data_IF_755498723458
#
_entry.id   IF_755498723458
#
_cell.length_a   1.000
_cell.length_b   1.000
_cell.length_c   1.000
_cell.angle_alpha   90.00
_cell.angle_beta   90.00
_cell.angle_gamma   90.00
#
_symmetry.space_group_name_H-M   'P 1'
#
loop_
_entity.id
_entity.type
_entity.pdbx_description
1 polymer ?
#
# COMPACT_ATOMS: atom_id res chain seq x y z
N UNK A 1 -5.06 -12.24 -1.54
CA UNK A 1 -6.15 -12.24 -0.42
C UNK A 1 -5.74 -13.52 0.52
N UNK A 2 -5.93 -13.63 1.89
CA UNK A 2 -5.52 -14.24 2.76
C UNK A 2 -6.67 -15.04 3.55
N UNK A 3 -6.68 -15.94 3.41
CA UNK A 3 -7.73 -16.91 4.68
C UNK A 3 -6.73 -16.48 6.04
N UNK A 4 -7.63 -16.19 7.13
CA UNK A 4 -7.53 -16.15 8.35
C UNK A 4 -8.37 -16.77 9.28
N UNK A 5 -7.74 -17.11 10.45
CA UNK A 5 -8.54 -17.84 11.90
C UNK A 5 -9.83 -17.49 11.73
N UNK A 6 -10.52 -18.44 12.02
CA UNK A 6 -12.12 -18.36 12.40
C UNK A 6 -12.54 -18.24 10.72
N UNK A 7 -12.03 -18.61 9.52
CA UNK A 7 -12.88 -18.47 7.98
C UNK A 7 -13.03 -17.07 7.86
N UNK A 8 -12.54 -16.15 8.77
CA UNK A 8 -12.01 -14.71 7.68
C UNK A 8 -11.15 -14.56 6.80
N UNK A 9 -11.58 -13.70 5.84
CA UNK A 9 -10.81 -13.80 4.79
C UNK A 9 -10.23 -11.72 4.63
N UNK A 10 -9.06 -11.51 4.51
CA UNK A 10 -8.27 -10.38 4.48
C UNK A 10 -7.89 -10.09 2.98
N UNK A 11 -8.16 -9.05 2.72
CA UNK A 11 -7.20 -8.64 1.39
C UNK A 11 -7.05 -7.23 1.22
N UNK A 12 -6.00 -7.28 0.75
CA UNK A 12 -4.99 -5.77 0.41
C UNK A 12 -6.09 -5.58 -0.72
N UNK A 13 -6.51 -4.31 -1.09
CA UNK A 13 -6.80 -3.72 -2.47
C UNK A 13 -6.27 -2.42 -2.76
N UNK A 14 -6.16 -1.97 -4.04
CA UNK A 14 -5.58 -0.61 -4.24
C UNK A 14 -6.59 0.44 -3.89
N UNK A 15 -6.52 1.45 -3.60
CA UNK A 15 -7.89 2.72 -3.09
C UNK A 15 -7.18 3.85 -3.48
N UNK A 16 -7.92 3.82 -4.38
CA UNK A 16 -7.84 5.02 -5.46
C UNK A 16 -9.37 5.92 -5.19
N UNK A 17 -9.39 7.09 -5.24
CA UNK A 17 -10.75 8.16 -5.52
C UNK A 17 -10.01 9.41 -5.30
N UNK A 18 -11.36 10.19 -6.27
CA UNK A 18 -11.11 11.62 -6.26
C UNK A 18 -11.80 12.09 -4.86
N UNK A 19 -11.87 13.72 -4.84
CA UNK A 19 -12.65 14.08 -3.76
C UNK A 19 -14.19 14.20 -4.51
N UNK A 20 -14.99 13.72 -2.91
CA UNK A 20 -16.30 13.87 -2.67
C UNK A 20 -16.52 14.89 -2.28
N UNK A 21 -18.24 15.83 -2.51
CA UNK A 21 -18.89 16.55 -1.78
C UNK A 21 -19.08 16.17 -0.67
N UNK A 22 -19.36 15.38 0.18
CA UNK A 22 -19.29 15.41 1.57
C UNK A 22 -18.16 14.76 2.38
N UNK A 23 -16.97 15.21 1.36
CA UNK A 23 -15.33 15.06 2.38
C UNK A 23 -15.60 15.70 2.99
N UNK A 24 -14.59 15.88 4.10
CA UNK A 24 -13.67 17.19 4.62
C UNK A 24 -13.02 18.24 4.20
N UNK A 25 -13.60 19.07 4.36
CA UNK A 25 -12.95 20.35 4.01
C UNK A 25 -11.64 20.71 3.23
N UNK A 26 -11.01 20.53 4.71
CA UNK A 26 -9.85 19.83 5.02
C UNK A 26 -8.95 18.80 3.82
N UNK A 27 -9.76 17.90 3.34
CA UNK A 27 -9.46 16.98 2.58
C UNK A 27 -8.11 17.59 1.53
N UNK A 28 -6.93 17.52 0.81
CA UNK A 28 -6.47 17.77 -0.25
C UNK A 28 -6.20 16.72 -0.79
N UNK A 29 -5.85 16.43 -2.22
CA UNK A 29 -4.85 16.32 -3.40
C UNK A 29 -3.35 16.01 -2.82
N UNK A 30 -3.04 14.51 -2.73
CA UNK A 30 -1.32 15.21 -2.40
C UNK A 30 -0.65 15.66 -3.30
N UNK A 31 -0.83 14.99 -4.26
CA UNK A 31 -0.24 15.65 -6.11
C UNK A 31 -0.02 16.81 -5.88
N UNK A 32 -1.11 17.61 -5.48
CA UNK A 32 -0.88 19.23 -5.67
C UNK A 32 0.54 19.75 -4.73
N UNK A 33 0.70 18.78 -3.68
CA UNK A 33 2.16 19.16 -2.81
C UNK A 33 2.86 19.01 -3.35
N UNK A 34 3.21 17.59 -4.13
CA UNK A 34 4.24 17.25 -4.91
C UNK A 34 5.20 18.11 -5.45
N UNK A 35 6.26 18.69 -5.17
CA UNK A 35 7.50 19.12 -5.72
C UNK A 35 7.70 19.10 -7.24
N UNK A 36 7.55 17.91 -7.82
CA UNK A 36 7.65 17.51 -8.99
C UNK A 36 6.45 16.85 -10.08
N UNK A 37 5.59 17.74 -9.73
CA UNK A 37 4.40 17.62 -10.24
C UNK A 37 3.94 18.86 -10.57
N UNK A 38 4.10 19.24 -12.30
CA UNK A 38 4.12 20.96 -12.86
C UNK A 38 2.78 21.47 -12.83
N UNK A 39 2.20 21.69 -11.15
CA UNK A 39 1.03 22.77 -11.23
C UNK A 39 0.21 23.72 -12.07
N UNK A 40 1.25 24.10 -12.25
CA UNK A 40 1.10 25.59 -13.20
C UNK A 40 0.07 25.63 -14.44
N UNK A 41 1.19 23.82 -15.37
CA UNK A 41 0.70 23.53 -16.73
C UNK A 41 -0.69 22.39 -16.74
N UNK A 42 -0.68 21.41 -14.87
CA UNK A 42 -1.33 21.29 -14.88
C UNK A 42 -3.02 21.55 -14.92
N UNK A 43 -3.34 20.67 -16.04
CA UNK A 43 -5.34 21.22 -16.33
C UNK A 43 -6.27 20.68 -14.85
N UNK A 44 -6.15 19.90 -14.20
CA UNK A 44 -7.19 19.31 -12.88
C UNK A 44 -6.37 20.62 -12.25
N UNK A 45 -5.12 21.01 -11.99
CA UNK A 45 -4.88 21.93 -10.69
C UNK A 45 -5.34 22.81 -11.38
N UNK A 46 -4.95 23.31 -11.99
CA UNK A 46 -5.97 24.79 -13.00
C UNK A 46 -7.26 24.81 -12.15
N UNK A 47 -8.02 23.86 -12.67
CA UNK A 47 -9.45 23.80 -12.58
C UNK A 47 -10.08 23.67 -10.88
N UNK A 48 -9.49 22.90 -10.31
CA UNK A 48 -9.56 22.18 -9.12
C UNK A 48 -9.31 22.61 -7.71
N UNK A 49 -7.54 23.22 -8.29
CA UNK A 49 -7.08 23.52 -6.54
C UNK A 49 -6.80 22.39 -6.19
N UNK A 50 -6.22 22.35 -4.91
CA UNK A 50 -6.23 21.40 -3.80
C UNK A 50 -6.94 20.80 -3.23
N UNK A 51 -7.71 21.50 -3.27
CA UNK A 51 -9.38 21.31 -2.40
C UNK A 51 -10.47 20.93 -3.42
N UNK A 52 -10.37 20.36 -4.43
CA UNK A 52 -11.56 20.73 -5.07
C UNK A 52 -12.27 18.99 -5.67
N UNK A 53 -13.79 20.07 -5.25
CA UNK A 53 -14.07 18.14 -5.58
C UNK A 53 -14.16 17.83 -6.92
N UNK A 54 -13.63 15.95 -7.65
CA UNK A 54 -13.60 16.05 -8.58
C UNK A 54 -12.30 15.95 -9.23
N UNK A 55 -11.24 17.25 -8.89
CA UNK A 55 -9.93 17.34 -9.01
C UNK A 55 -9.20 16.02 -8.61
N UNK A 56 -7.89 16.19 -8.66
CA UNK A 56 -6.84 14.96 -8.25
C UNK A 56 -7.31 13.99 -7.34
N UNK A 57 -6.72 12.49 -7.36
CA UNK A 57 -7.14 11.69 -6.39
C UNK A 57 -6.58 11.98 -4.94
N UNK A 58 -7.54 12.21 -3.93
CA UNK A 58 -7.07 12.24 -2.64
C UNK A 58 -6.53 11.10 -2.32
N UNK A 59 -7.26 9.58 -2.58
CA UNK A 59 -6.39 8.36 -1.79
C UNK A 59 -5.83 8.18 -3.06
N UNK A 60 -4.66 7.10 -2.91
CA UNK A 60 -3.85 6.51 -3.81
C UNK A 60 -3.15 5.43 -3.13
N UNK A 61 -3.34 4.66 -2.39
CA UNK A 61 -2.38 4.06 -1.85
C UNK A 61 -3.11 2.33 -1.45
N UNK A 62 -2.89 1.57 -0.36
CA UNK A 62 -3.35 0.28 -0.58
C UNK A 62 -4.30 0.43 0.89
N UNK A 63 -5.33 -0.07 0.68
CA UNK A 63 -6.17 -0.62 1.70
C UNK A 63 -6.36 -2.41 2.32
N UNK A 64 -6.71 -1.92 3.27
CA UNK A 64 -7.33 -3.63 4.20
C UNK A 64 -8.71 -3.35 3.80
N UNK A 65 -9.37 -4.67 3.52
CA UNK A 65 -10.88 -4.90 3.39
C UNK A 65 -11.05 -6.43 3.98
N UNK A 66 -12.29 -6.93 4.75
CA UNK A 66 -12.35 -7.45 5.47
C UNK A 66 -13.50 -8.57 5.08
N UNK A 67 -13.88 -10.12 4.72
CA UNK A 67 -15.35 -10.46 4.93
C UNK A 67 -15.34 -11.98 6.04
N UNK A 68 -16.37 -11.61 6.26
CA UNK A 68 -16.80 -12.94 7.32
C UNK A 68 -17.74 -13.78 7.11
N UNK A 69 -18.31 -13.93 6.00
CA UNK A 69 -18.94 -14.39 4.90
C UNK A 69 -18.75 -15.23 3.43
N UNK A 70 -17.35 -15.47 3.51
CA UNK A 70 -17.15 -16.27 2.24
C UNK A 70 -16.54 -15.34 0.92
N UNK A 71 -16.42 -13.56 1.47
CA UNK A 71 -16.41 -13.26 0.34
C UNK A 71 -17.27 -12.67 -0.26
N UNK A 72 -18.63 -13.02 0.06
CA UNK A 72 -19.84 -12.32 -0.83
C UNK A 72 -20.03 -11.03 0.16
N UNK A 73 -19.95 -10.37 1.17
CA UNK A 73 -19.53 -9.19 1.36
C UNK A 73 -18.46 -8.78 2.21
N UNK A 74 -18.06 -7.02 1.71
CA UNK A 74 -17.03 -6.69 2.21
C UNK A 74 -17.23 -5.78 3.04
N UNK A 75 -16.21 -5.27 4.27
CA UNK A 75 -16.10 -4.31 5.09
C UNK A 75 -15.73 -3.34 4.41
N UNK A 76 -16.05 -1.67 5.07
CA UNK A 76 -15.14 -0.97 4.71
C UNK A 76 -13.77 -0.69 4.62
N UNK A 77 -13.02 -0.02 3.43
CA UNK A 77 -11.61 0.18 3.34
C UNK A 77 -10.93 0.66 4.38
N UNK A 78 -9.79 -0.04 5.16
CA UNK A 78 -9.02 0.77 6.06
C UNK A 78 -7.34 0.99 5.39
N UNK A 79 -7.39 2.26 5.77
CA UNK A 79 -5.95 2.69 5.12
C UNK A 79 -5.16 2.35 5.70
N UNK A 80 -3.95 1.38 5.12
CA UNK A 80 -2.60 1.05 5.28
C UNK A 80 -1.31 1.24 4.73
N UNK A 81 -1.10 1.80 3.56
CA UNK A 81 -0.03 1.98 3.56
C UNK A 81 -0.56 3.89 2.85
N UNK A 82 0.70 4.89 2.75
CA UNK A 82 0.98 6.08 2.31
C UNK A 82 0.47 6.06 0.76
N UNK A 83 0.11 7.58 0.90
CA UNK A 83 -0.24 8.31 -0.71
C UNK A 83 1.23 7.38 -1.57
N UNK A 84 0.65 6.93 -2.38
CA UNK A 84 1.56 6.27 -3.73
C UNK A 84 2.04 4.85 -3.43
N UNK A 85 1.98 4.74 -2.37
CA UNK A 85 2.11 3.19 -1.73
C UNK A 85 0.82 1.98 -1.90
N UNK A 86 1.45 1.41 -3.01
CA UNK A 86 0.19 1.24 -3.71
C UNK A 86 0.55 -0.90 -4.43
N UNK A 87 -0.61 -1.22 -4.74
CA UNK A 87 0.06 -2.79 -5.53
C UNK A 87 0.47 -3.62 -4.68
N UNK A 88 -0.03 -3.89 -3.27
CA UNK A 88 0.33 -4.23 -1.99
C UNK A 88 -0.60 -6.21 -2.29
N UNK A 89 0.39 -7.11 -1.49
CA UNK A 89 -0.10 -8.71 -1.91
C UNK A 89 0.19 -9.14 -0.16
N UNK A 90 -0.59 -9.84 -0.40
CA UNK A 90 -0.95 -10.32 1.44
C UNK A 90 -0.13 -11.90 1.51
N UNK A 91 1.16 -12.02 2.15
CA UNK A 91 1.69 -13.43 2.18
C UNK A 91 1.45 -13.70 3.81
N UNK A 92 1.58 -14.97 4.00
CA UNK A 92 1.76 -15.72 5.44
C UNK A 92 2.51 -16.72 5.31
N UNK A 93 3.55 -16.75 6.80
CA UNK A 93 5.17 -17.56 6.84
C UNK A 93 4.21 -18.53 8.00
N UNK A 94 4.84 -19.38 8.27
CA UNK A 94 4.42 -20.47 9.19
C UNK A 94 4.33 -20.60 10.07
N UNK A 95 4.85 -19.48 11.18
CA UNK A 95 4.35 -18.84 12.30
C UNK A 95 3.28 -18.08 12.28
N UNK A 96 2.33 -17.93 11.48
CA UNK A 96 1.03 -17.05 10.62
C UNK A 96 1.40 -15.36 10.58
N UNK A 97 2.87 -14.94 11.05
CA UNK A 97 3.03 -14.13 10.74
C UNK A 97 2.32 -13.28 9.27
N UNK A 98 1.80 -12.14 9.09
CA UNK A 98 1.54 -11.69 7.75
C UNK A 98 2.19 -10.35 7.46
N UNK A 99 2.33 -10.44 5.96
CA UNK A 99 3.27 -9.67 5.64
C UNK A 99 2.76 -9.14 4.31
N UNK A 100 2.65 -7.44 4.31
CA UNK A 100 2.57 -7.19 2.54
C UNK A 100 3.76 -6.31 2.41
N UNK A 101 3.99 -6.71 1.09
CA UNK A 101 5.47 -6.20 0.18
C UNK A 101 4.15 -5.32 -0.68
N UNK A 102 4.66 -4.28 -0.80
CA UNK A 102 4.42 -3.24 -1.63
C UNK A 102 4.79 -2.32 -2.63
N UNK A 103 4.81 -1.54 -3.42
CA UNK A 103 5.18 -0.81 -3.95
C UNK A 103 5.07 0.63 -3.63
N UNK A 104 6.31 1.18 -3.72
CA UNK A 104 5.85 3.20 -3.63
C UNK A 104 6.42 3.61 -5.08
N UNK A 105 5.72 3.96 -5.30
CA UNK A 105 5.25 4.94 -6.28
C UNK A 105 5.70 6.41 -6.69
N UNK A 106 6.42 6.79 -5.62
CA UNK A 106 6.97 8.25 -5.61
C UNK A 106 8.24 8.44 -6.61
N UNK A 107 8.31 9.50 -6.90
CA UNK A 107 9.25 10.04 -7.95
C UNK A 107 9.30 11.51 -6.54
N UNK A 108 10.67 11.15 -6.49
CA UNK A 108 11.21 12.47 -5.66
C UNK A 108 12.47 12.68 -6.32
N UNK A 109 13.08 13.71 -6.64
CA UNK A 109 14.38 13.84 -7.64
C UNK A 109 14.39 13.18 -8.78
N UNK A 110 13.40 12.85 -9.48
CA UNK A 110 13.70 11.83 -10.49
C UNK A 110 13.88 9.97 -10.34
N UNK A 111 14.09 9.73 -8.67
CA UNK A 111 14.25 8.35 -7.96
C UNK A 111 12.98 7.61 -8.52
N UNK A 112 13.10 6.53 -9.04
CA UNK A 112 11.50 5.57 -9.67
C UNK A 112 11.29 4.74 -8.66
N UNK A 113 10.68 4.73 -7.59
CA UNK A 113 10.28 3.74 -7.21
C UNK A 113 10.90 2.56 -6.24
N UNK A 114 10.29 1.23 -5.91
CA UNK A 114 10.77 0.52 -4.77
C UNK A 114 9.66 -0.02 -4.81
N UNK A 115 10.11 -1.55 -3.60
CA UNK A 115 9.49 -2.43 -2.72
C UNK A 115 9.71 -2.16 -1.29
N UNK A 116 8.45 -2.32 -1.24
CA UNK A 116 8.46 -1.78 0.45
C UNK A 116 7.63 -3.14 1.27
N UNK A 117 7.69 -2.86 2.64
CA UNK A 117 7.27 -4.00 3.18
C UNK A 117 6.67 -3.94 4.79
N UNK A 118 5.12 -4.32 5.18
CA UNK A 118 5.14 -3.86 6.30
C UNK A 118 4.90 -5.71 7.54
N UNK A 119 4.78 -5.50 8.37
CA UNK A 119 4.40 -6.98 9.09
C UNK A 119 3.28 -6.76 9.91
N UNK A 120 2.76 -7.62 10.25
CA UNK A 120 1.57 -7.82 11.17
C UNK A 120 1.73 -8.81 11.81
N UNK A 121 1.51 -9.12 13.41
CA UNK A 121 1.53 -10.50 14.12
C UNK A 121 0.04 -10.87 14.60
N UNK A 122 -0.74 -10.01 14.13
CA UNK A 122 -2.35 -10.56 14.93
C UNK A 122 -3.66 -10.83 13.74
N UNK A 123 -3.04 -11.41 12.83
CA UNK A 123 -4.12 -11.31 11.74
C UNK A 123 -4.82 -9.91 10.86
N UNK A 124 -3.44 -9.40 10.73
CA UNK A 124 -3.96 -7.82 9.84
C UNK A 124 -4.53 -6.86 11.09
N UNK A 125 -4.68 -6.87 11.96
CA UNK A 125 -5.44 -5.82 13.29
C UNK A 125 -4.56 -4.73 13.19
N UNK A 126 -3.63 -4.81 13.06
CA UNK A 126 -2.28 -3.83 13.97
C UNK A 126 -0.59 -4.43 13.15
N UNK A 127 -0.20 -3.03 12.33
CA UNK A 127 0.70 -3.41 11.61
C UNK A 127 1.81 -2.41 12.11
N UNK A 128 2.76 -2.84 11.99
CA UNK A 128 4.17 -2.24 11.89
C UNK A 128 4.73 -0.65 11.77
N UNK A 129 5.05 -0.02 12.47
CA UNK A 129 4.95 1.44 12.10
C UNK A 129 6.39 1.40 11.47
N UNK A 130 7.29 0.82 11.65
CA UNK A 130 8.52 0.41 10.56
C UNK A 130 8.12 0.02 9.33
N UNK A 131 8.58 0.77 8.51
CA UNK A 131 8.35 0.46 6.77
C UNK A 131 9.49 -0.17 6.27
N UNK A 132 10.09 -1.65 6.14
CA UNK A 132 11.76 -1.99 5.66
C UNK A 132 11.47 -1.32 4.03
N UNK A 133 12.52 -1.24 3.44
CA UNK A 133 13.19 -1.33 2.25
C UNK A 133 13.24 -2.28 1.46
N UNK A 134 12.91 -2.96 0.84
CA UNK A 134 13.35 -4.04 0.22
C UNK A 134 14.35 -4.09 -1.18
N UNK A 135 13.66 -3.13 -1.91
CA UNK A 135 14.10 -2.93 -2.97
C UNK A 135 13.87 -1.51 -3.80
N UNK A 136 15.11 -0.78 -4.26
CA UNK A 136 14.98 0.53 -4.85
C UNK A 136 14.72 0.91 -5.83
N UNK A 137 13.72 -0.76 -6.38
CA UNK A 137 13.50 -0.34 -8.04
C UNK A 137 12.25 -1.72 -8.20
N UNK A 138 11.33 -0.70 -9.60
CA UNK A 138 10.37 -1.97 -9.94
C UNK A 138 8.92 -1.63 -9.13
N UNK A 139 7.75 -2.16 -9.65
CA UNK A 139 6.98 -1.81 -9.54
C UNK A 139 5.96 -2.91 -9.52
N UNK A 140 4.70 -3.33 -9.01
CA UNK A 140 3.46 -4.26 -9.57
C UNK A 140 4.22 -5.73 -9.19
N UNK A 141 4.78 -5.62 -7.95
CA UNK A 141 4.99 -6.86 -7.26
C UNK A 141 4.23 -7.77 -7.26
N UNK A 142 4.36 -9.13 -7.36
CA UNK A 142 3.88 -10.55 -6.37
C UNK A 142 4.86 -10.53 -5.51
N UNK A 143 4.53 -11.21 -4.22
CA UNK A 143 5.06 -12.25 -3.51
C UNK A 143 4.34 -13.90 -3.13
N UNK A 144 5.35 -14.50 -2.67
CA UNK A 144 4.74 -15.83 -2.35
C UNK A 144 5.87 -16.14 -1.06
N UNK A 145 5.22 -17.10 -0.01
CA UNK A 145 6.13 -17.86 1.09
C UNK A 145 6.38 -18.87 0.52
N UNK A 146 7.72 -19.18 1.07
CA UNK A 146 8.23 -20.17 0.64
C UNK A 146 8.14 -21.11 1.88
N UNK A 147 8.45 -22.56 1.72
CA UNK A 147 8.05 -23.90 3.29
C UNK A 147 9.22 -23.11 4.36
N UNK A 148 10.35 -22.54 3.64
CA UNK A 148 11.41 -21.93 4.81
C UNK A 148 11.46 -20.66 5.34
N UNK A 149 10.28 -20.25 5.01
CA UNK A 149 9.88 -19.51 5.51
C UNK A 149 10.90 -17.72 4.86
N UNK A 150 11.47 -18.28 3.51
CA UNK A 150 11.96 -17.45 3.00
C UNK A 150 10.36 -16.37 2.11
N UNK A 151 10.83 -15.37 1.83
CA UNK A 151 9.83 -14.76 0.53
C UNK A 151 10.19 -14.17 -0.33
N UNK A 152 9.69 -15.02 -1.75
CA UNK A 152 10.13 -14.91 -3.33
C UNK A 152 9.00 -13.32 -3.86
N UNK A 153 9.72 -12.40 -4.04
CA UNK A 153 8.84 -11.02 -4.58
C UNK A 153 9.45 -11.09 -6.27
N UNK A 154 8.77 -11.30 -7.17
CA UNK A 154 8.90 -10.86 -8.91
C UNK A 154 8.34 -9.56 -8.68
N UNK A 155 9.05 -8.50 -9.08
CA UNK A 155 9.00 -7.56 -9.88
C UNK A 155 9.19 -6.75 -11.04
N UNK A 156 8.65 -5.79 -11.97
CA UNK A 156 9.30 -5.33 -12.99
C UNK A 156 10.77 -4.59 -12.88
N UNK A 157 11.35 -4.62 -13.68
CA UNK A 157 12.55 -3.97 -13.84
C UNK A 157 12.24 -2.45 -14.75
N UNK A 158 12.14 -1.72 -13.80
CA UNK A 158 12.25 0.13 -14.81
C UNK A 158 13.09 0.91 -14.88
N UNK A 159 14.35 0.33 -15.40
CA UNK A 159 15.17 1.03 -16.17
C UNK A 159 14.60 1.17 -17.26
N UNK A 160 14.03 2.22 -17.96
CA UNK A 160 13.65 2.68 -19.34
C UNK A 160 14.02 2.45 -20.25
N UNK A 161 13.33 1.22 -21.01
CA UNK A 161 13.66 0.24 -21.80
C UNK A 161 14.30 -1.10 -21.87
N UNK A 162 14.28 -1.65 -20.90
CA UNK A 162 14.45 -3.22 -20.42
C UNK A 162 13.54 -3.97 -19.61
N UNK A 163 12.90 -5.03 -20.56
CA UNK A 163 11.62 -5.65 -19.98
C UNK A 163 11.75 -6.76 -19.16
N UNK A 164 12.78 -6.88 -18.47
CA UNK A 164 12.77 -8.19 -17.45
C UNK A 164 12.23 -7.64 -16.21
N UNK A 165 12.19 -8.77 -15.89
CA UNK A 165 11.83 -9.13 -13.84
C UNK A 165 12.65 -9.65 -13.29
N UNK A 166 12.54 -8.64 -12.22
CA UNK A 166 13.83 -8.91 -11.03
C UNK A 166 13.13 -9.43 -9.92
N UNK A 167 13.53 -10.71 -9.25
CA UNK A 167 13.21 -11.91 -8.52
C UNK A 167 14.17 -11.57 -7.25
N UNK A 168 13.29 -11.66 -6.03
CA UNK A 168 14.05 -11.41 -5.12
C UNK A 168 13.68 -12.51 -4.02
N UNK A 169 15.03 -13.27 -3.39
CA UNK A 169 14.52 -14.10 -2.06
C UNK A 169 15.01 -13.47 -1.30
N UNK A 170 13.82 -13.65 -0.06
CA UNK A 170 14.21 -12.36 1.46
C UNK A 170 13.77 -13.04 2.57
N UNK A 171 14.60 -12.72 3.60
CA UNK A 171 13.33 -13.38 5.00
C UNK A 171 13.75 -11.57 6.21
N UNK A 172 12.41 -11.99 6.37
CA UNK A 172 12.18 -10.67 7.43
C UNK A 172 12.89 -10.92 8.23
N UNK A 173 13.30 -9.49 8.77
CA UNK A 173 13.97 -9.31 10.05
C UNK A 173 13.49 -9.66 11.29
N UNK A 174 14.24 -10.18 12.70
CA UNK A 174 13.57 -10.45 13.44
C UNK A 174 12.29 -9.82 14.71
N UNK A 175 11.18 -10.60 15.40
CA UNK A 175 10.43 -9.88 15.17
C UNK A 175 10.45 -8.97 16.83
N UNK A 176 11.98 -9.22 17.27
CA UNK A 176 12.48 -8.25 18.40
C UNK A 176 12.73 -6.90 17.40
N UNK A 177 13.77 -6.77 16.41
CA UNK A 177 13.70 -5.73 15.08
C UNK A 177 12.42 -5.32 14.81
N UNK A 178 11.86 -5.85 14.37
CA UNK A 178 10.09 -5.45 14.18
C UNK A 178 9.42 -4.51 15.18
N UNK A 179 9.31 -4.78 15.78
CA UNK A 179 8.69 -4.39 17.21
C UNK A 179 9.27 -3.12 17.94
N UNK A 180 10.83 -3.32 17.37
CA UNK A 180 11.19 -1.59 17.98
C UNK A 180 10.57 -0.36 17.89
N UNK A 181 9.72 -0.52 16.24
CA UNK A 181 8.98 0.76 15.90
C UNK A 181 7.75 1.38 16.55
N UNK A 182 7.03 -0.42 17.11
CA UNK A 182 5.80 -0.59 18.09
C UNK A 182 4.88 -0.60 16.37
N UNK A 183 3.52 -0.96 16.84
CA UNK A 183 2.56 -1.16 15.59
C UNK A 183 1.34 -0.25 15.63
N UNK A 184 0.26 0.21 14.63
CA UNK A 184 -0.50 0.88 14.75
C UNK A 184 -1.56 0.18 13.81
N UNK A 185 -3.03 0.61 14.23
CA UNK A 185 -4.30 -0.03 14.03
C UNK A 185 -4.77 1.01 12.10
N UNK A 186 -4.93 0.55 11.26
CA UNK A 186 -4.95 0.85 10.05
C UNK A 186 -6.62 1.94 10.07
N UNK A 187 -6.30 2.85 9.73
CA UNK A 187 -7.65 3.59 9.89
C UNK A 187 -8.91 3.20 9.03
N UNK A 188 -10.41 3.50 9.04
CA UNK A 188 -11.35 3.41 8.41
C UNK A 188 -10.83 5.10 7.06
N UNK A 189 -11.14 4.53 6.03
CA UNK A 189 -11.48 5.86 5.11
C UNK A 189 -12.59 6.70 5.74
N UNK A 190 -12.29 8.09 6.30
CA UNK A 190 -12.97 9.46 6.06
C UNK A 190 -13.62 9.56 5.10
N UNK A 191 -14.82 8.89 4.78
CA UNK A 191 -15.91 9.03 3.19
C UNK A 191 -16.97 10.07 4.18
N UNK A 192 -17.39 10.77 3.52
CA UNK A 192 -19.01 11.37 3.61
C UNK A 192 -19.56 10.51 3.55
N UNK A 193 -20.54 10.44 3.70
CA UNK A 193 -21.09 9.12 4.11
C UNK A 193 -22.59 9.00 2.46
#
# INVERSE_FOLDING_TARGET
>A
MLPLSAGRLLASVRYQRKKLPDDPKRLAAPVWFDPDHPRESCAECRAHGAFGIGGHSVFKQTALVTSTDGGRTWSRPRLLTGWMQQTGCLVQISDGTIVLPFSHKTTARGVRFGQRFLVSYDDGKSWSRSVYELHHGGLYANSVALDDDTIVTVHDNREAGKRNLNVLRWKLPSRSEVSRGGFFQPEFVEAGR
#
